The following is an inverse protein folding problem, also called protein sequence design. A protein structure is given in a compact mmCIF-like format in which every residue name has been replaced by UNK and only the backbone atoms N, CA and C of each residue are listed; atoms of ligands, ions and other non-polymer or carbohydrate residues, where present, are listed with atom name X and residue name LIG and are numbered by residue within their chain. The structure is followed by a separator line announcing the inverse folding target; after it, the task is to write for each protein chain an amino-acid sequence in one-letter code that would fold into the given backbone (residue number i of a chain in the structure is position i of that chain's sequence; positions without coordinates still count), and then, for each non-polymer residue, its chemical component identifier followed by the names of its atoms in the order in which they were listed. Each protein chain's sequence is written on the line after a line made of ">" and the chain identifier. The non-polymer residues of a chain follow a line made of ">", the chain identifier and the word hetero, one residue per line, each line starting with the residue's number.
data_IF_646788525537
#
_entry.id   IF_646788525537
#
_cell.length_a   1.000
_cell.length_b   1.000
_cell.length_c   1.000
_cell.angle_alpha   90.00
_cell.angle_beta   90.00
_cell.angle_gamma   90.00
#
_symmetry.space_group_name_H-M   'P 1'
#
loop_
_entity.id
_entity.type
_entity.pdbx_description
1 polymer ?
#
# COMPACT_ATOMS: atom_id res chain seq x y z
N UNK A 1 0.74 -8.46 -14.06
CA UNK A 1 1.54 -7.29 -13.45
C UNK A 1 1.64 -5.88 -14.62
N UNK A 2 1.31 -6.42 -15.79
CA UNK A 2 1.14 -5.52 -16.66
C UNK A 2 -0.78 -5.05 -17.04
N UNK A 3 -1.32 -4.97 -16.79
CA UNK A 3 -2.71 -4.87 -16.19
C UNK A 3 -3.44 -3.79 -16.17
N UNK A 4 -2.26 -2.44 -15.70
CA UNK A 4 -2.74 -1.36 -15.23
C UNK A 4 -2.25 -0.51 -16.30
N UNK A 5 -2.92 0.67 -16.67
CA UNK A 5 -2.56 1.86 -17.47
C UNK A 5 -0.92 2.70 -17.52
N UNK A 6 -0.61 2.50 -16.11
CA UNK A 6 0.85 3.07 -15.68
C UNK A 6 0.35 4.74 -15.95
N UNK A 7 -0.50 5.16 -15.85
CA UNK A 7 -0.61 6.83 -16.26
C UNK A 7 -0.77 7.21 -14.81
N UNK A 8 -0.46 6.68 -13.44
CA UNK A 8 -1.12 7.48 -12.30
C UNK A 8 0.31 8.32 -11.83
N UNK A 9 1.09 8.63 -12.41
CA UNK A 9 2.19 9.42 -12.31
C UNK A 9 1.91 10.81 -12.95
N UNK A 10 2.19 10.22 -14.48
CA UNK A 10 1.37 11.57 -15.35
C UNK A 10 0.35 12.45 -15.26
N UNK A 11 -1.24 11.90 -13.98
CA UNK A 11 -2.03 12.30 -13.85
C UNK A 11 -1.63 13.15 -12.73
N UNK A 12 -0.75 12.47 -11.89
CA UNK A 12 -0.13 13.27 -10.38
C UNK A 12 0.26 14.42 -10.96
N UNK A 13 1.57 14.43 -11.78
CA UNK A 13 2.38 15.75 -12.20
C UNK A 13 1.42 16.42 -13.37
N UNK A 14 0.31 16.60 -13.82
CA UNK A 14 -0.83 17.44 -14.46
C UNK A 14 -0.27 16.63 -15.77
N UNK A 15 0.44 16.01 -16.73
CA UNK A 15 0.93 16.09 -17.98
C UNK A 15 0.05 15.09 -18.42
N UNK A 16 -0.93 14.42 -17.89
CA UNK A 16 -2.41 14.50 -18.85
C UNK A 16 -3.38 15.04 -18.10
N UNK A 17 -4.64 15.44 -18.57
CA UNK A 17 -5.60 15.31 -17.73
C UNK A 17 -6.68 14.50 -17.68
N UNK A 18 -7.54 13.90 -16.61
CA UNK A 18 -8.59 13.10 -16.18
C UNK A 18 -9.34 12.91 -17.84
N UNK A 19 -9.66 14.32 -18.08
CA UNK A 19 -10.42 14.19 -18.96
C UNK A 19 -10.33 13.64 -20.51
N UNK A 20 -8.65 13.94 -20.98
CA UNK A 20 -8.44 13.02 -21.80
C UNK A 20 -8.17 11.62 -21.79
N UNK A 21 -7.88 10.92 -20.39
CA UNK A 21 -8.12 9.89 -19.96
C UNK A 21 -9.25 9.59 -20.24
N UNK A 22 -10.63 10.05 -19.52
CA UNK A 22 -12.36 9.97 -19.56
C UNK A 22 -12.16 9.60 -21.00
N UNK A 23 -12.01 10.82 -22.12
CA UNK A 23 -12.61 10.60 -23.27
C UNK A 23 -12.09 9.47 -23.70
N UNK A 24 -10.59 9.02 -23.53
CA UNK A 24 -9.84 7.41 -24.12
C UNK A 24 -10.51 6.66 -23.56
N UNK A 25 -10.66 6.49 -22.19
CA UNK A 25 -11.55 5.17 -22.28
C UNK A 25 -12.95 4.93 -22.30
N UNK A 26 -13.76 6.21 -23.06
CA UNK A 26 -15.00 6.37 -23.59
C UNK A 26 -15.28 5.43 -24.74
N UNK A 27 -14.20 5.76 -25.61
CA UNK A 27 -13.82 5.66 -27.30
C UNK A 27 -13.68 4.16 -26.93
N UNK A 28 -12.53 3.72 -26.22
CA UNK A 28 -12.21 1.80 -25.93
C UNK A 28 -13.54 1.33 -26.00
N UNK A 29 -14.31 1.99 -24.83
CA UNK A 29 -15.74 1.01 -24.48
C UNK A 29 -16.60 1.05 -26.02
N UNK A 30 -16.68 2.41 -26.88
CA UNK A 30 -17.22 2.27 -27.74
C UNK A 30 -16.77 1.05 -29.23
N UNK A 31 -15.41 1.15 -29.05
CA UNK A 31 -14.73 0.34 -29.67
C UNK A 31 -15.02 -1.35 -29.04
N UNK A 32 -15.30 -1.70 -28.37
CA UNK A 32 -15.68 -2.89 -27.37
C UNK A 32 -14.55 -3.59 -26.31
N UNK A 33 -14.44 -2.48 -25.99
CA UNK A 33 -13.29 -3.35 -25.04
C UNK A 33 -13.28 -2.89 -23.61
N UNK A 34 -14.36 -3.96 -23.26
CA UNK A 34 -14.83 -3.86 -21.62
C UNK A 34 -14.72 -3.61 -20.77
N UNK A 35 -13.27 -4.31 -20.86
CA UNK A 35 -12.35 -3.74 -19.88
C UNK A 35 -11.93 -1.84 -19.06
N UNK A 36 -12.29 -1.25 -20.39
CA UNK A 36 -12.08 -0.14 -19.97
C UNK A 36 -12.92 0.63 -19.19
N UNK A 37 -13.89 0.26 -19.02
CA UNK A 37 -15.04 0.34 -17.81
C UNK A 37 -14.53 0.51 -16.20
N UNK A 38 -13.21 -0.38 -15.45
CA UNK A 38 -12.90 -0.64 -14.59
C UNK A 38 -11.85 0.63 -14.86
N UNK A 39 -11.45 1.01 -15.71
CA UNK A 39 -10.47 2.17 -15.99
C UNK A 39 -11.07 3.37 -15.73
N UNK A 40 -12.23 3.62 -16.20
CA UNK A 40 -13.14 4.88 -15.87
C UNK A 40 -13.70 5.20 -14.66
N UNK A 41 -14.09 3.80 -13.97
CA UNK A 41 -14.17 3.61 -12.16
C UNK A 41 -12.81 3.98 -11.90
N UNK A 42 -11.82 4.06 -11.95
CA UNK A 42 -10.43 4.33 -11.22
C UNK A 42 -10.16 6.10 -11.47
N UNK A 43 -10.70 6.53 -12.69
CA UNK A 43 -10.85 8.16 -12.52
C UNK A 43 -11.51 8.85 -11.60
N UNK A 44 -12.63 8.05 -12.01
CA UNK A 44 -14.36 8.49 -11.01
C UNK A 44 -13.49 8.31 -9.51
N UNK A 45 -13.17 7.48 -8.76
CA UNK A 45 -12.45 7.61 -7.74
C UNK A 45 -11.41 8.21 -7.35
N UNK A 46 -10.51 8.92 -8.45
CA UNK A 46 -9.18 9.63 -8.43
C UNK A 46 -10.07 10.89 -7.97
N UNK A 47 -11.12 11.04 -8.97
CA UNK A 47 -11.95 13.14 -8.81
C UNK A 47 -12.95 12.42 -7.56
N UNK A 48 -13.07 11.68 -6.95
CA UNK A 48 -13.54 11.50 -5.77
C UNK A 48 -12.95 11.74 -4.56
N UNK A 49 -11.70 11.36 -4.44
CA UNK A 49 -10.69 11.43 -3.33
C UNK A 49 -10.45 13.32 -3.64
N UNK A 50 -10.15 14.04 -4.55
CA UNK A 50 -10.39 14.95 -4.96
C UNK A 50 -11.28 16.24 -3.99
N UNK A 51 -12.67 15.28 -4.43
CA UNK A 51 -14.09 15.85 -4.13
C UNK A 51 -14.16 16.53 -1.96
N UNK A 52 -13.57 15.32 -1.73
CA UNK A 52 -13.22 15.05 -0.44
C UNK A 52 -12.31 16.08 0.10
N UNK A 53 -11.45 15.84 -0.27
CA UNK A 53 -9.49 16.99 -0.32
C UNK A 53 -10.39 18.21 -0.09
N UNK A 54 -11.33 18.55 -1.20
CA UNK A 54 -11.37 19.95 -1.40
C UNK A 54 -12.92 20.49 -0.19
N UNK A 55 -13.85 19.44 -0.21
CA UNK A 55 -15.00 19.86 0.87
C UNK A 55 -14.43 19.87 2.13
N UNK A 56 -13.31 18.81 2.72
CA UNK A 56 -13.28 18.20 3.66
C UNK A 56 -11.49 18.44 4.15
N UNK A 57 -10.97 18.97 3.90
CA UNK A 57 -9.23 19.30 3.92
C UNK A 57 -8.40 18.52 5.04
N UNK A 58 -9.21 18.50 6.00
CA UNK A 58 -9.04 17.40 7.63
C UNK A 58 -8.69 16.12 7.02
N UNK A 59 -9.34 15.88 6.08
CA UNK A 59 -8.99 14.59 5.29
C UNK A 59 -7.38 13.90 5.12
N UNK A 60 -6.87 15.15 5.20
CA UNK A 60 -5.19 15.11 4.58
C UNK A 60 -4.48 14.61 5.87
N UNK A 61 -4.87 15.34 7.01
CA UNK A 61 -4.07 14.85 8.20
C UNK A 61 -4.94 14.23 9.50
N UNK A 62 -6.56 14.12 9.25
CA UNK A 62 -7.15 13.79 10.70
C UNK A 62 -8.05 12.70 9.91
N UNK A 63 -8.19 11.46 10.85
CA UNK A 63 -9.56 10.47 10.44
C UNK A 63 -10.81 11.52 10.02
N UNK A 64 -11.03 10.89 8.97
CA UNK A 64 -12.82 11.25 8.41
C UNK A 64 -13.57 11.01 10.01
N UNK A 65 -13.58 10.01 10.03
CA UNK A 65 -14.27 9.81 11.86
C UNK A 65 -13.67 9.92 12.51
N UNK A 66 -14.12 11.23 13.29
CA UNK A 66 -13.30 11.76 14.10
C UNK A 66 -13.44 10.92 15.14
N UNK A 67 -14.18 9.86 15.61
CA UNK A 67 -14.26 8.91 16.96
C UNK A 67 -13.19 7.79 17.19
N UNK A 68 -12.54 7.67 15.84
CA UNK A 68 -11.00 6.49 15.94
C UNK A 68 -9.62 7.35 16.07
N UNK A 69 -10.22 9.13 16.01
CA UNK A 69 -8.85 9.56 17.14
C UNK A 69 -8.52 8.61 18.54
N UNK A 70 -9.52 7.81 18.62
CA UNK A 70 -9.05 7.03 20.11
C UNK A 70 -9.23 5.67 20.27
N UNK A 71 -9.06 5.89 18.51
CA UNK A 71 -8.43 3.76 18.57
C UNK A 71 -6.68 3.83 18.45
N UNK A 72 -6.81 2.40 19.41
CA UNK A 72 -5.73 2.06 20.12
C UNK A 72 -4.32 2.12 19.61
N UNK A 73 -4.17 3.03 18.27
CA UNK A 73 -2.85 2.68 17.53
C UNK A 73 -1.49 2.85 17.81
N UNK A 74 -0.32 2.52 17.72
CA UNK A 74 1.07 2.91 17.79
C UNK A 74 1.04 3.74 17.37
N UNK A 75 1.62 5.02 17.79
CA UNK A 75 1.71 6.10 16.86
C UNK A 75 3.55 6.16 16.74
N UNK A 76 4.34 5.66 17.21
CA UNK A 76 5.78 5.28 17.11
C UNK A 76 6.41 5.65 15.79
N UNK A 77 6.69 5.74 15.41
CA UNK A 77 7.57 6.15 14.06
C UNK A 77 9.08 5.24 14.15
N UNK A 78 9.16 5.27 15.04
CA UNK A 78 10.30 4.50 15.39
C UNK A 78 10.31 3.41 15.74
N UNK A 79 9.29 2.54 16.08
CA UNK A 79 9.05 1.11 16.56
C UNK A 79 9.59 0.47 15.58
N UNK A 80 10.63 -0.21 16.11
CA UNK A 80 11.03 -1.63 15.63
C UNK A 80 10.68 -2.17 14.08
N UNK A 81 9.24 -2.76 14.81
CA UNK A 81 8.17 -3.27 13.55
C UNK A 81 7.75 -2.69 12.40
N UNK A 82 7.98 -1.00 12.71
CA UNK A 82 7.71 0.01 11.59
C UNK A 82 8.92 0.12 11.02
N UNK A 83 10.01 0.10 11.82
CA UNK A 83 11.32 0.29 10.93
C UNK A 83 11.35 -0.53 9.87
N UNK A 84 11.26 -2.27 10.55
CA UNK A 84 11.12 -3.38 9.34
C UNK A 84 9.88 -2.97 8.52
N UNK A 85 9.48 -2.92 8.40
CA UNK A 85 8.12 -2.57 7.71
C UNK A 85 8.71 -2.24 6.31
N UNK A 86 9.47 -0.33 6.75
CA UNK A 86 9.88 0.17 5.91
C UNK A 86 10.92 -0.06 5.00
N UNK A 87 11.79 -1.00 5.53
CA UNK A 87 12.76 -1.43 4.89
C UNK A 87 12.46 -2.52 3.88
N UNK A 88 11.00 -3.39 4.18
CA UNK A 88 10.76 -4.49 3.52
C UNK A 88 11.97 -5.85 4.11
N UNK A 89 11.48 -6.03 5.69
CA UNK A 89 12.18 -7.09 6.36
C UNK A 89 11.10 -7.43 7.69
N UNK A 90 10.11 -7.60 7.15
CA UNK A 90 8.96 -8.31 8.19
C UNK A 90 9.25 -10.05 8.17
N UNK A 91 9.38 -10.12 7.44
CA UNK A 91 9.58 -11.67 6.97
C UNK A 91 8.07 -11.81 6.66
N UNK A 92 7.04 -11.18 6.20
CA UNK A 92 6.46 -11.85 5.38
C UNK A 92 6.16 -11.24 4.01
N UNK A 93 6.62 -12.62 2.92
CA UNK A 93 7.34 -12.10 2.08
C UNK A 93 6.30 -11.50 0.67
N UNK A 94 4.72 -11.30 0.68
CA UNK A 94 3.98 -10.04 0.16
C UNK A 94 4.64 -8.96 0.34
N UNK A 95 4.63 -8.78 1.58
CA UNK A 95 4.56 -7.33 2.27
C UNK A 95 6.07 -6.69 1.96
N UNK A 96 7.36 -7.67 2.07
CA UNK A 96 8.69 -6.99 2.02
C UNK A 96 8.83 -7.01 0.84
N UNK A 97 8.00 -7.88 -0.23
CA UNK A 97 8.45 -7.87 -2.02
C UNK A 97 8.08 -6.42 -2.01
N UNK A 98 6.86 -5.78 -1.99
CA UNK A 98 6.27 -4.89 -2.23
C UNK A 98 6.80 -3.66 -1.19
N UNK A 99 7.41 -3.71 -0.27
CA UNK A 99 7.79 -2.54 0.28
C UNK A 99 9.30 -2.09 -0.27
N UNK A 100 10.38 -3.31 -1.01
CA UNK A 100 10.92 -3.09 -1.81
C UNK A 100 11.21 -2.80 -3.13
N UNK A 101 10.11 -3.34 -3.76
CA UNK A 101 9.43 -2.96 -5.42
C UNK A 101 9.28 -0.98 -4.87
N UNK A 102 8.21 -0.93 -4.05
CA UNK A 102 8.10 0.72 -3.94
C UNK A 102 9.32 1.62 -3.55
N UNK A 103 10.80 1.24 -2.63
CA UNK A 103 11.28 1.62 -2.43
C UNK A 103 13.02 1.97 -3.76
N UNK A 104 12.75 1.05 -4.34
CA UNK A 104 13.70 1.04 -5.76
C UNK A 104 12.57 1.48 -6.55
N UNK A 105 11.38 1.49 -7.19
CA UNK A 105 11.31 2.03 -7.96
C UNK A 105 9.98 2.98 -7.95
N UNK A 106 9.76 3.72 -6.83
CA UNK A 106 8.66 4.77 -6.85
C UNK A 106 7.67 3.95 -6.74
N UNK A 107 7.08 2.86 -7.28
CA UNK A 107 6.03 2.29 -7.87
C UNK A 107 5.41 1.32 -7.14
N UNK A 108 4.14 1.21 -6.89
CA UNK A 108 3.71 -0.16 -6.06
C UNK A 108 1.98 -0.09 -7.02
N UNK A 109 1.68 -1.63 -7.47
CA UNK A 109 0.81 -1.81 -7.88
C UNK A 109 -0.33 -1.90 -6.83
N UNK A 110 -1.82 -1.38 -6.98
CA UNK A 110 -2.92 -1.35 -5.95
C UNK A 110 -2.91 -2.38 -5.03
N UNK A 111 -2.94 -3.47 -5.48
CA UNK A 111 -2.99 -4.67 -4.78
C UNK A 111 -1.64 -4.88 -3.49
N UNK A 112 -0.85 -3.71 -3.66
CA UNK A 112 0.15 -4.49 -2.75
C UNK A 112 0.08 -3.16 -1.52
N UNK A 113 -0.55 -1.87 -1.87
CA UNK A 113 -0.69 -1.31 -1.56
C UNK A 113 -1.55 -0.88 -0.21
N UNK A 114 -2.75 -1.43 -0.62
CA UNK A 114 -3.79 -2.09 -0.07
C UNK A 114 -3.27 -3.62 1.08
N UNK A 115 -2.65 -4.19 0.70
CA UNK A 115 -1.93 -5.17 1.54
C UNK A 115 -0.57 -4.89 2.57
N UNK A 116 -0.03 -3.89 2.51
CA UNK A 116 1.22 -3.45 3.05
C UNK A 116 0.06 -2.32 3.70
N UNK A 117 -0.82 -1.74 4.00
CA UNK A 117 -1.69 -1.19 4.00
C UNK A 117 -2.33 -1.59 5.35
N UNK A 118 -2.84 -2.48 5.12
CA UNK A 118 -3.50 -3.41 6.11
C UNK A 118 -2.70 -4.16 7.11
N UNK A 119 -1.44 -4.60 6.69
CA UNK A 119 -0.63 -5.44 7.51
C UNK A 119 -0.18 -4.32 8.07
N UNK A 120 0.31 -2.93 8.26
CA UNK A 120 0.53 -1.82 8.73
C UNK A 120 -0.35 -1.35 9.78
N UNK A 121 -1.61 -1.21 9.84
CA UNK A 121 -2.33 -0.57 10.58
C UNK A 121 -3.28 -1.31 11.42
N UNK A 122 -3.38 -3.22 10.76
CA UNK A 122 -3.85 -4.21 11.75
C UNK A 122 -3.25 -4.75 12.00
N UNK A 123 -2.15 -5.51 11.88
CA UNK A 123 -1.21 -6.92 12.12
C UNK A 123 -0.61 -5.99 12.92
N UNK A 124 0.19 -5.02 12.89
CA UNK A 124 1.36 -3.94 13.43
C UNK A 124 0.39 -3.27 14.48
N UNK A 125 -1.01 -2.62 14.39
CA UNK A 125 -1.66 -1.78 14.93
C UNK A 125 -0.79 -0.48 15.11
N UNK A 126 -0.12 -0.09 14.11
CA UNK A 126 0.06 1.33 13.78
C UNK A 126 -0.45 1.93 12.90
N UNK A 127 -0.75 3.26 13.41
CA UNK A 127 -1.09 4.22 12.58
C UNK A 127 -1.31 4.59 11.53
N UNK A 128 -2.00 5.09 10.60
CA UNK A 128 -2.48 5.10 9.16
C UNK A 128 -1.37 6.24 8.94
N UNK A 129 -1.16 7.06 9.71
CA UNK A 129 -0.46 8.44 9.04
C UNK A 129 1.25 8.13 8.79
N UNK A 130 1.84 7.06 9.74
CA UNK A 130 3.03 6.83 9.64
C UNK A 130 3.60 5.88 8.12
N UNK A 131 2.40 5.45 7.47
CA UNK A 131 2.35 4.78 6.19
C UNK A 131 2.02 5.54 5.22
N UNK A 132 1.25 6.34 5.36
CA UNK A 132 0.79 7.66 4.51
C UNK A 132 2.20 8.78 4.07
N UNK A 133 3.13 9.07 5.46
CA UNK A 133 4.36 9.64 5.29
C UNK A 133 5.20 8.85 4.78
N UNK A 134 5.35 7.54 5.32
CA UNK A 134 6.14 6.86 4.29
C UNK A 134 6.23 6.90 2.42
N UNK A 135 4.83 6.50 2.22
CA UNK A 135 4.36 6.47 0.68
C UNK A 135 4.37 8.37 0.47
N UNK A 136 4.16 9.04 0.93
CA UNK A 136 4.78 10.23 0.59
C UNK A 136 6.26 10.48 -0.01
N UNK A 137 6.68 9.85 0.95
CA UNK A 137 8.48 10.18 0.46
C UNK A 137 9.28 8.96 -0.42
N UNK A 138 8.44 7.62 -1.00
CA UNK A 138 8.43 6.83 -2.02
C UNK A 138 8.01 6.72 -3.29
N UNK A 139 6.19 6.94 -3.00
CA UNK A 139 5.76 7.03 -4.69
C UNK A 139 6.25 8.16 -5.59
N UNK A 140 6.40 8.04 -6.68
CA UNK A 140 6.78 8.55 -7.97
C UNK A 140 5.49 9.58 -8.35
N UNK A 141 4.37 8.66 -8.06
CA UNK A 141 2.77 9.26 -8.34
C UNK A 141 2.05 9.05 -7.05
N UNK A 142 3.08 10.02 -6.23
CA UNK A 142 2.06 10.61 -4.96
C UNK A 142 1.07 11.64 -5.45
N UNK A 143 -0.20 11.12 -4.73
CA UNK A 143 -0.88 12.55 -4.50
C UNK A 143 -1.70 12.43 -3.19
N UNK A 144 -1.49 13.80 -2.87
CA UNK A 144 -1.94 13.61 -1.69
C UNK A 144 -3.55 13.40 -0.59
N UNK A 145 -4.67 13.76 -1.85
CA UNK A 145 -5.83 13.29 -1.57
C UNK A 145 -6.14 11.76 -2.00
N UNK A 146 -5.61 10.93 -2.91
CA UNK A 146 -5.70 9.79 -3.02
C UNK A 146 -4.81 8.65 -1.88
N UNK A 147 -3.73 9.23 -1.68
CA UNK A 147 -2.70 8.70 -0.58
C UNK A 147 -3.50 8.66 0.56
N UNK A 148 -4.17 9.85 0.65
CA UNK A 148 -5.19 10.15 2.06
C UNK A 148 -6.61 9.11 2.51
N UNK A 149 -7.12 9.02 1.32
CA UNK A 149 -8.06 8.66 1.13
C UNK A 149 -8.02 6.97 1.09
N UNK A 150 -6.95 6.03 0.18
CA UNK A 150 -6.42 5.14 0.23
C UNK A 150 -5.93 4.55 1.65
N UNK A 151 -5.09 5.21 2.62
CA UNK A 151 -4.47 5.13 3.67
C UNK A 151 -5.87 5.34 4.83
N UNK A 152 -6.67 5.87 4.84
CA UNK A 152 -7.56 5.58 5.87
C UNK A 152 -8.37 4.34 4.72
N UNK A 153 -9.24 4.48 4.08
CA UNK A 153 -10.04 3.32 3.29
C UNK A 153 -9.53 1.96 4.14
N UNK A 154 -7.81 1.89 3.86
CA UNK A 154 -7.29 0.55 4.54
C UNK A 154 -7.31 0.25 6.13
N UNK A 155 -7.33 1.56 6.78
CA UNK A 155 -7.32 1.78 8.30
C UNK A 155 -8.58 1.42 8.94
N UNK A 156 -9.98 1.71 8.06
CA UNK A 156 -11.19 1.82 8.25
C UNK A 156 -11.71 3.13 9.14
N UNK A 157 -10.85 3.87 9.11
CA UNK A 157 -11.01 5.35 9.55
C UNK A 157 -12.16 6.40 8.33
N UNK A 158 -12.00 5.97 7.01
CA UNK A 158 -12.10 6.55 5.76
C UNK A 158 -13.78 7.37 5.49
N UNK A 159 -14.37 7.73 4.88
CA UNK A 159 -15.54 7.99 4.15
C UNK A 159 -16.12 6.83 4.04
N UNK A 160 -15.59 6.39 2.80
CA UNK A 160 -15.74 4.93 1.99
C UNK A 160 -14.85 3.88 2.55
N UNK A 161 -14.44 3.57 4.22
CA UNK A 161 -13.53 2.65 4.59
C UNK A 161 -13.96 1.15 4.40
N UNK A 162 -13.20 -0.03 3.95
CA UNK A 162 -13.13 -1.19 4.16
C UNK A 162 -13.71 -1.45 5.68
N UNK A 163 -14.70 -2.46 5.76
CA UNK A 163 -15.11 -3.18 7.35
C UNK A 163 -13.62 -3.18 7.91
N UNK A 164 -13.36 -2.93 9.18
CA UNK A 164 -12.12 -2.80 10.21
C UNK A 164 -11.63 -4.14 9.75
N UNK A 165 -12.96 -5.63 10.51
CA UNK A 165 -13.24 -6.68 10.30
C UNK A 165 -12.41 -7.40 9.06
N UNK A 166 -12.48 -6.75 8.30
CA UNK A 166 -11.56 -7.20 6.90
C UNK A 166 -10.37 -6.92 6.73
N UNK A 167 -9.78 -7.57 7.48
CA UNK A 167 -8.25 -8.02 7.74
C UNK A 167 -7.63 -9.03 6.80
N UNK A 168 -6.64 -8.39 5.80
CA UNK A 168 -6.05 -9.05 4.43
C UNK A 168 -4.87 -10.05 5.10
N UNK A 169 -4.89 -11.42 4.71
CA UNK A 169 -4.24 -11.79 5.04
C UNK A 169 -2.93 -11.99 4.14
N UNK A 170 -1.66 -11.77 4.04
CA UNK A 170 -0.45 -10.97 3.07
C UNK A 170 -0.27 -13.02 2.31
N UNK A 171 -0.46 -13.84 3.42
CA UNK A 171 0.30 -15.16 2.73
C UNK A 171 -0.82 -15.71 1.44
N UNK A 172 -2.17 -16.07 1.60
CA UNK A 172 -3.29 -16.19 1.50
C UNK A 172 -3.51 -15.17 0.00
N UNK A 173 -2.86 -14.02 0.25
CA UNK A 173 -2.65 -13.06 -1.02
C UNK A 173 -1.62 -13.43 -1.89
N UNK A 174 -0.76 -13.53 -1.46
CA UNK A 174 0.69 -14.14 -1.87
C UNK A 174 0.04 -15.18 -2.99
N UNK A 175 -0.88 -16.51 -2.21
CA UNK A 175 -1.04 -17.55 -2.63
C UNK A 175 -2.12 -17.51 -3.97
N UNK A 176 -2.79 -16.67 -4.07
CA UNK A 176 -4.04 -15.77 -5.17
C UNK A 176 -3.23 -15.31 -6.30
N UNK A 177 -2.29 -14.32 -5.99
CA UNK A 177 -1.92 -13.53 -6.78
C UNK A 177 -0.34 -14.00 -7.41
N UNK A 178 0.34 -14.86 -6.87
CA UNK A 178 1.66 -14.68 -7.47
C UNK A 178 1.92 -16.50 -6.90
N UNK A 179 1.22 -16.87 -7.32
CA UNK A 179 1.14 -18.91 -6.90
C UNK A 179 2.14 -19.52 -7.58
N UNK A 180 2.99 -18.82 -8.84
CA UNK A 180 4.48 -19.41 -9.35
C UNK A 180 5.68 -18.57 -8.67
N UNK A 181 5.15 -17.89 -7.27
CA UNK A 181 5.98 -16.82 -6.35
C UNK A 181 7.44 -15.88 -7.46
N UNK A 182 6.95 -15.59 -8.50
CA UNK A 182 7.44 -14.76 -9.60
C UNK A 182 7.78 -13.18 -9.32
N UNK A 183 6.51 -12.74 -8.89
CA UNK A 183 6.67 -11.63 -7.78
C UNK A 183 7.84 -11.14 -7.20
N UNK A 184 7.50 -12.39 -5.50
CA UNK A 184 8.46 -12.60 -4.67
C UNK A 184 9.64 -12.90 -4.74
N UNK A 185 10.17 -13.92 -6.18
CA UNK A 185 11.52 -13.75 -6.12
C UNK A 185 12.18 -12.54 -7.47
N UNK A 186 11.12 -12.00 -8.11
CA UNK A 186 11.61 -10.69 -7.97
C UNK A 186 12.39 -9.12 -7.83
N UNK A 187 12.05 -9.22 -6.55
CA UNK A 187 12.07 -8.71 -5.40
C UNK A 187 12.54 -8.59 -4.24
N UNK A 188 12.73 -10.11 -4.09
CA UNK A 188 13.71 -11.04 -2.71
C UNK A 188 14.62 -12.11 -3.15
N UNK A 189 15.73 -11.16 -2.84
CA UNK A 189 16.90 -11.67 -3.87
C UNK A 189 17.31 -13.46 -2.14
N UNK A 190 16.68 -13.18 -1.21
CA UNK A 190 16.71 -14.57 -0.26
C UNK A 190 16.38 -15.67 -0.75
N UNK A 191 14.92 -15.15 -1.59
CA UNK A 191 14.49 -16.37 -2.27
C UNK A 191 14.92 -16.58 -3.89
N UNK A 192 15.15 -16.09 -4.73
CA UNK A 192 15.72 -15.48 -6.37
C UNK A 192 17.24 -16.66 -6.43
N UNK A 193 17.79 -17.13 -5.30
CA UNK A 193 19.13 -17.30 -5.11
C UNK A 193 20.02 -16.42 -6.24
N UNK A 194 19.84 -15.41 -5.58
CA UNK A 194 20.51 -13.92 -5.77
C UNK A 194 20.78 -13.73 -7.35
N UNK A 195 20.04 -14.21 -8.18
CA UNK A 195 20.30 -13.95 -9.77
C UNK A 195 18.93 -13.26 -10.38
N UNK A 196 18.56 -12.43 -9.30
CA UNK A 196 17.14 -11.18 -9.53
C UNK A 196 17.80 -9.46 -9.98
N UNK A 197 18.28 -8.89 -10.91
CA UNK A 197 18.66 -7.77 -10.94
C UNK A 197 18.06 -6.89 -10.06
N UNK A 198 16.24 -6.67 -10.29
CA UNK A 198 15.37 -6.01 -9.30
C UNK A 198 15.75 -6.62 -8.25
N UNK A 199 16.02 -7.50 -7.37
CA UNK A 199 16.13 -7.85 -6.17
C UNK A 199 17.26 -7.21 -5.59
N UNK A 200 18.83 -7.47 -6.12
CA UNK A 200 19.86 -6.79 -6.36
C UNK A 200 20.10 -5.55 -5.83
N UNK A 201 18.82 -4.82 -6.97
CA UNK A 201 19.02 -3.39 -6.76
C UNK A 201 18.40 -2.37 -5.90
N UNK A 202 17.63 -3.24 -4.86
CA UNK A 202 17.33 -2.96 -3.17
C UNK A 202 18.44 -2.75 -2.64
N UNK A 203 19.66 -3.21 -2.78
CA UNK A 203 20.58 -3.02 -2.12
C UNK A 203 21.38 -2.11 -2.58
N UNK A 204 21.56 -1.96 -3.30
CA UNK A 204 22.04 -0.67 -3.78
C UNK A 204 21.53 0.57 -3.39
N UNK A 205 19.87 0.67 -4.04
CA UNK A 205 19.17 1.74 -3.31
C UNK A 205 18.65 2.49 -1.79
N UNK A 206 19.33 1.13 -1.03
CA UNK A 206 19.01 1.67 0.18
C UNK A 206 20.14 2.63 0.93
N UNK A 207 20.09 3.25 2.08
CA UNK A 207 20.66 4.10 2.85
C UNK A 207 21.92 3.03 3.77
N UNK A 208 23.25 3.14 3.42
CA UNK A 208 24.12 2.67 3.94
C UNK A 208 24.05 2.42 5.52
N UNK A 209 23.15 3.07 6.17
CA UNK A 209 23.23 3.23 7.50
C UNK A 209 22.36 1.46 7.99
N UNK A 210 21.47 1.33 6.98
CA UNK A 210 20.37 0.15 6.90
C UNK A 210 21.21 -1.07 7.19
N UNK A 211 22.70 -1.10 7.15
CA UNK A 211 23.22 -2.34 7.47
C UNK A 211 22.91 -3.31 6.64
N UNK A 212 22.13 -3.42 5.53
CA UNK A 212 21.51 -4.55 5.11
C UNK A 212 22.14 -4.99 3.74
N UNK A 213 22.34 -5.80 3.31
CA UNK A 213 22.95 -6.82 2.66
C UNK A 213 22.58 -7.82 1.99
N UNK A 214 22.60 -8.35 0.71
CA UNK A 214 21.91 -9.63 0.14
C UNK A 214 22.38 -10.75 0.89
N UNK A 215 23.52 -10.85 1.49
CA UNK A 215 23.70 -12.36 1.97
C UNK A 215 23.34 -13.03 3.42
N UNK A 216 22.29 -11.62 4.15
CA UNK A 216 21.71 -11.83 5.24
C UNK A 216 20.38 -12.40 5.04
N UNK A 217 20.46 -13.65 5.62
CA UNK A 217 19.47 -14.87 6.11
C UNK A 217 18.02 -13.34 5.69
N UNK A 218 16.87 -14.04 5.50
CA UNK A 218 15.55 -13.67 5.44
C UNK A 218 15.05 -13.44 6.79
N UNK A 219 14.52 -12.76 7.66
CA UNK A 219 14.13 -12.81 8.87
C UNK A 219 12.80 -13.97 9.21
N UNK A 220 12.59 -13.70 9.98
CA UNK A 220 11.46 -14.74 10.50
C UNK A 220 10.52 -13.67 10.78
N UNK A 221 9.19 -13.36 10.74
CA UNK A 221 7.99 -13.27 11.25
C UNK A 221 7.67 -12.15 12.13
N UNK A 222 7.58 -10.93 12.10
CA UNK A 222 7.63 -9.58 13.61
C UNK A 222 6.43 -9.63 14.03
N UNK A 223 5.77 -10.45 13.51
CA UNK A 223 4.57 -10.65 13.81
C UNK A 223 3.65 -11.99 13.92
N UNK A 224 3.13 -12.91 14.48
CA UNK A 224 2.42 -14.29 13.89
C UNK A 224 1.01 -13.43 13.02
N UNK A 225 0.73 -13.83 11.87
CA UNK A 225 -0.79 -13.21 11.44
C UNK A 225 -1.79 -13.63 11.60
N UNK A 226 -2.07 -14.16 12.23
CA UNK A 226 -3.16 -14.98 13.30
C UNK A 226 -3.39 -14.45 14.75
N UNK A 227 -2.51 -14.05 15.40
CA UNK A 227 -2.28 -13.40 16.53
C UNK A 227 -2.46 -11.47 16.35
N UNK A 228 -1.95 -11.32 15.30
CA UNK A 228 -1.98 -9.95 14.94
C UNK A 228 -2.95 -9.79 14.55
N UNK A 229 -4.25 -10.39 13.66
CA UNK A 229 -5.31 -10.51 13.33
C UNK A 229 -6.26 -10.19 14.74
N UNK A 230 -6.07 -11.33 15.47
CA UNK A 230 -7.12 -11.51 16.91
C UNK A 230 -6.88 -10.13 17.39
N UNK A 231 -5.77 -9.62 17.91
CA UNK A 231 -5.29 -8.41 18.43
C UNK A 231 -6.03 -7.17 17.65
N UNK A 232 -6.23 -7.59 16.37
CA UNK A 232 -6.72 -5.71 15.90
C UNK A 232 -8.27 -5.60 15.81
N UNK A 233 -9.00 -7.26 16.15
CA UNK A 233 -10.34 -7.68 15.94
C UNK A 233 -10.63 -7.61 17.08
N UNK A 234 -9.91 -7.87 18.31
CA UNK A 234 -10.11 -7.33 19.53
C UNK A 234 -10.39 -5.84 20.10
N UNK A 235 -9.32 -5.09 19.72
CA UNK A 235 -9.18 -3.44 19.87
C UNK A 235 -10.05 -3.09 19.26
N UNK A 236 -10.77 -3.42 17.96
CA UNK A 236 -11.81 -2.90 17.25
C UNK A 236 -13.39 -3.18 18.19
N UNK A 237 -13.58 -4.22 18.76
CA UNK A 237 -14.38 -4.76 19.49
C UNK A 237 -14.87 -3.66 20.92
N UNK A 238 -13.46 -3.96 21.25
CA UNK A 238 -13.22 -2.99 22.75
C UNK A 238 -12.99 -1.84 22.63
N UNK A 239 -13.74 -1.25 21.07
CA UNK A 239 -13.77 0.46 21.20
C UNK A 239 -14.49 1.21 21.83
N UNK A 240 -14.53 2.25 22.17
CA UNK A 240 -15.40 2.75 23.26
C UNK A 240 -15.78 4.10 22.06
N UNK A 241 -16.43 3.88 21.15
CA UNK A 241 -17.17 4.79 20.25
C UNK A 241 -17.79 3.87 19.24
#
# INVERSE_FOLDING_TARGET
>A
LDGTSGLSENLSLGEISPIECWNAGLKALEEGHDAAEIFLKELVWREFAYHLAHHTPRILDNNWRQEWNNFPWNTNDKDEKVILWQQGRTGIPFVDAAMRELYVTGRMHNRGRMIVASFLTKHLMTHWKIGLKWFENCLIDWDPASNAMGWQWSAGSGPDATPYFRVFNPNTQLEKFDGKYEYRNRWLAEFSGKNSKNALSFFDAIPKKWKLTPEMEYPAPVVDLSQGRVAALDAYKNREF
#
